data_IF_744364487230
#
_entry.id   IF_744364487230
#
_cell.length_a   1.000
_cell.length_b   1.000
_cell.length_c   1.000
_cell.angle_alpha   90.00
_cell.angle_beta   90.00
_cell.angle_gamma   90.00
#
_symmetry.space_group_name_H-M   'P 1'
#
loop_
_entity.id
_entity.type
_entity.pdbx_description
1 polymer ?
#
# COMPACT_ATOMS: atom_id res chain seq x y z
N UNK A 1 -1.05 12.66 -8.95
CA UNK A 1 -0.98 12.21 -7.51
C UNK A 1 -1.27 11.12 -7.12
N UNK A 2 -0.08 10.61 -6.49
CA UNK A 2 -0.51 8.97 -6.30
C UNK A 2 0.72 8.98 -4.92
N UNK A 3 1.00 7.73 -4.46
CA UNK A 3 1.70 7.22 -3.69
C UNK A 3 2.66 6.08 -4.11
N UNK A 4 3.70 6.01 -4.29
CA UNK A 4 4.50 4.67 -5.08
C UNK A 4 5.02 3.93 -3.16
N UNK A 5 4.66 2.49 -3.42
CA UNK A 5 4.33 1.52 -2.00
C UNK A 5 5.75 0.60 -2.44
N UNK A 6 6.25 -0.01 -1.78
CA UNK A 6 7.24 -1.36 -1.80
C UNK A 6 6.43 -2.48 -1.28
N UNK A 7 6.30 -3.20 -1.50
CA UNK A 7 5.42 -4.62 -1.81
C UNK A 7 6.57 -5.50 -1.91
N UNK A 8 6.53 -6.58 -0.89
CA UNK A 8 7.26 -7.99 -0.86
C UNK A 8 6.14 -8.99 -0.30
N UNK A 9 5.71 -10.79 -1.17
CA UNK A 9 5.59 -11.11 -0.52
C UNK A 9 5.71 -11.81 0.99
N UNK A 10 7.12 -11.98 1.25
CA UNK A 10 7.78 -11.95 2.15
C UNK A 10 8.98 -10.64 2.64
N UNK A 11 8.67 -10.00 3.68
CA UNK A 11 9.57 -8.80 3.17
C UNK A 11 10.89 -9.04 3.80
N UNK A 12 10.73 -9.73 5.15
CA UNK A 12 12.23 -10.41 5.56
C UNK A 12 13.62 -10.98 4.73
N UNK A 13 13.04 -11.54 3.43
CA UNK A 13 13.52 -12.07 2.38
C UNK A 13 14.08 -10.93 1.26
N UNK A 14 13.51 -9.93 1.18
CA UNK A 14 13.98 -8.91 0.66
C UNK A 14 15.61 -7.82 0.79
N UNK A 15 16.24 -8.51 -0.46
CA UNK A 15 17.67 -8.32 -0.76
C UNK A 15 17.73 -6.43 -0.38
N UNK A 16 16.63 -5.68 -0.27
CA UNK A 16 16.91 -4.39 -0.33
C UNK A 16 15.47 -4.04 0.53
N UNK A 17 15.89 -2.58 1.50
CA UNK A 17 14.76 -2.33 1.85
C UNK A 17 13.61 -2.97 2.88
N UNK A 18 13.88 -4.27 3.46
CA UNK A 18 13.28 -5.44 3.77
C UNK A 18 12.22 -4.56 5.40
N UNK A 19 12.29 -3.86 5.98
CA UNK A 19 11.52 -3.07 6.53
C UNK A 19 10.64 -1.79 6.52
N UNK A 20 10.85 -1.29 5.22
CA UNK A 20 9.96 -0.75 4.43
C UNK A 20 9.24 -1.22 3.57
N UNK A 21 9.31 -2.31 3.27
CA UNK A 21 8.51 -3.47 2.35
C UNK A 21 7.03 -3.74 2.85
N UNK A 22 5.73 -3.56 2.67
CA UNK A 22 4.76 -4.22 3.10
C UNK A 22 4.73 -5.80 2.53
N UNK A 23 4.23 -5.97 3.27
CA UNK A 23 3.59 -7.68 2.89
C UNK A 23 2.61 -7.44 1.91
N UNK A 24 2.02 -8.36 1.22
CA UNK A 24 0.83 -8.30 0.52
C UNK A 24 -0.72 -8.20 1.20
N UNK A 25 -0.34 -8.44 2.72
CA UNK A 25 -1.66 -8.42 3.11
C UNK A 25 -1.54 -6.85 3.91
N UNK A 26 -0.75 -6.23 4.26
CA UNK A 26 -0.34 -4.76 4.88
C UNK A 26 -0.73 -4.05 4.03
N UNK A 27 -0.59 -4.37 2.49
CA UNK A 27 -0.64 -3.51 1.04
C UNK A 27 -2.32 -3.49 1.07
N UNK A 28 -2.91 -4.42 1.40
CA UNK A 28 -4.28 -4.70 0.76
C UNK A 28 -5.27 -3.85 1.96
N UNK A 29 -4.88 -4.34 3.72
CA UNK A 29 -5.09 -3.13 4.72
C UNK A 29 -5.13 -1.41 4.15
N UNK A 30 -3.99 -1.31 3.48
CA UNK A 30 -3.65 0.09 3.24
C UNK A 30 -4.38 0.64 2.26
N UNK A 31 -4.62 0.28 1.07
CA UNK A 31 -5.52 0.64 0.06
C UNK A 31 -7.26 0.61 1.08
N UNK A 32 -7.50 -0.98 1.58
CA UNK A 32 -8.97 -0.50 2.68
C UNK A 32 -8.90 0.35 3.55
N UNK A 33 -7.80 1.39 4.27
CA UNK A 33 -7.99 2.02 4.80
C UNK A 33 -8.01 3.51 4.15
N UNK A 34 -7.03 3.57 2.96
CA UNK A 34 -7.14 4.46 2.44
C UNK A 34 -8.18 5.13 1.52
N UNK A 35 -9.09 4.12 1.33
CA UNK A 35 -10.39 3.94 0.65
C UNK A 35 -11.28 5.58 0.93
N UNK A 36 -11.74 5.38 1.88
CA UNK A 36 -12.38 6.24 2.65
C UNK A 36 -11.57 7.75 3.00
N UNK A 37 -11.02 7.97 3.19
CA UNK A 37 -9.72 9.10 2.90
C UNK A 37 -10.18 9.39 1.76
N UNK A 38 -9.99 8.79 0.73
CA UNK A 38 -9.67 9.28 -0.54
C UNK A 38 -11.24 9.82 -1.06
N UNK A 39 -12.46 8.70 -0.62
CA UNK A 39 -13.62 9.69 -0.73
C UNK A 39 -14.22 10.86 0.13
N UNK A 40 -13.63 11.08 0.79
CA UNK A 40 -13.72 12.50 1.94
C UNK A 40 -13.10 13.46 1.70
N UNK A 41 -12.01 13.41 0.65
CA UNK A 41 -11.30 14.67 -0.09
C UNK A 41 -11.57 14.60 -1.54
N UNK A 42 -13.09 14.28 -2.28
CA UNK A 42 -13.02 14.14 -3.37
C UNK A 42 -12.31 13.26 -4.30
N UNK A 43 -11.79 12.81 -3.85
CA UNK A 43 -10.74 11.62 -4.88
C UNK A 43 -10.99 10.03 -4.84
N UNK A 44 -10.64 9.49 -5.15
CA UNK A 44 -10.61 8.19 -5.39
C UNK A 44 -9.38 7.21 -5.64
N UNK A 45 -9.32 6.24 -5.22
CA UNK A 45 -8.14 5.57 -5.12
C UNK A 45 -8.27 4.76 -6.53
N UNK A 46 -7.22 4.33 -7.45
CA UNK A 46 -7.23 3.73 -8.60
C UNK A 46 -7.72 1.89 -8.94
N UNK A 47 -8.71 1.45 -9.75
CA UNK A 47 -9.43 0.31 -9.37
C UNK A 47 -8.01 -0.63 -10.06
N UNK A 48 -7.42 -1.74 -9.67
CA UNK A 48 -6.84 -2.73 -10.33
C UNK A 48 -7.45 -3.33 -11.30
#
# INVERSE_FOLDING_TARGET
>A
DGIMVEAHPNPIESQCDSDQALSMEDLSEMIEELGPIAKAIGRNLATL
#
